data_IF_085242184404
#
_entry.id   IF_085242184404
#
_cell.length_a   1.000
_cell.length_b   1.000
_cell.length_c   1.000
_cell.angle_alpha   90.00
_cell.angle_beta   90.00
_cell.angle_gamma   90.00
#
_symmetry.space_group_name_H-M   'P 1'
#
loop_
_entity.id
_entity.type
_entity.pdbx_description
1 polymer ?
#
# COMPACT_ATOMS: atom_id res chain seq x y z
N UNK A 1 10.12 0.46 -25.54
CA UNK A 1 9.22 -0.27 -24.70
C UNK A 1 10.04 -0.84 -22.91
N UNK A 2 10.03 -0.52 -22.22
CA UNK A 2 10.43 -1.24 -20.90
C UNK A 2 9.70 -1.92 -20.11
N UNK A 3 10.10 -2.88 -20.66
CA UNK A 3 9.80 -4.18 -19.59
C UNK A 3 10.08 -4.32 -18.49
N UNK A 4 9.18 -2.84 -17.59
CA UNK A 4 9.17 -3.43 -16.29
C UNK A 4 8.78 -4.93 -15.71
N UNK A 5 9.86 -5.94 -15.51
CA UNK A 5 9.61 -6.89 -15.02
C UNK A 5 8.60 -7.11 -13.98
N UNK A 6 6.90 -7.17 -14.25
CA UNK A 6 5.92 -7.74 -13.04
C UNK A 6 6.92 -9.02 -12.53
N UNK A 7 7.75 -8.77 -11.38
CA UNK A 7 7.88 -10.32 -10.58
C UNK A 7 6.29 -10.40 -9.68
N UNK A 8 6.34 -11.28 -9.25
CA UNK A 8 5.44 -11.81 -8.43
C UNK A 8 5.59 -10.81 -6.93
N UNK A 9 4.29 -9.59 -7.11
CA UNK A 9 4.31 -8.83 -5.82
C UNK A 9 3.34 -9.47 -5.52
N UNK A 10 3.38 -10.25 -3.86
CA UNK A 10 2.52 -10.64 -3.26
C UNK A 10 1.09 -9.64 -2.92
N UNK A 11 0.15 -10.05 -3.88
CA UNK A 11 -0.61 -8.72 -3.95
C UNK A 11 -1.75 -9.37 -2.31
N UNK A 12 -1.35 -9.08 -1.40
CA UNK A 12 -2.18 -9.68 -0.07
C UNK A 12 -2.52 -8.49 0.32
N UNK A 13 -3.87 -8.48 0.50
CA UNK A 13 -4.07 -7.12 1.22
C UNK A 13 -4.03 -6.82 2.56
N UNK A 14 -3.74 -5.93 2.95
CA UNK A 14 -2.59 -5.74 4.55
C UNK A 14 -4.00 -5.58 5.86
N UNK A 15 -4.91 -5.49 5.58
CA UNK A 15 -6.10 -5.71 6.39
C UNK A 15 -6.86 -7.17 6.61
N UNK A 16 -6.84 -7.80 5.83
CA UNK A 16 -7.52 -9.20 5.52
C UNK A 16 -6.53 -10.52 5.06
N UNK A 17 -5.59 -10.14 4.53
CA UNK A 17 -4.76 -11.35 4.04
C UNK A 17 -6.01 -11.74 2.79
N UNK A 18 -6.68 -10.75 1.91
CA UNK A 18 -7.37 -11.78 0.39
C UNK A 18 -6.03 -10.80 -0.60
N UNK A 19 -6.71 -11.29 -1.60
CA UNK A 19 -6.16 -10.65 -2.91
C UNK A 19 -6.52 -9.35 -2.92
N UNK A 20 -5.56 -8.14 -3.19
CA UNK A 20 -5.32 -7.21 -3.58
C UNK A 20 -5.78 -7.30 -4.79
N UNK A 21 -7.08 -6.08 -4.94
CA UNK A 21 -8.07 -5.78 -6.74
C UNK A 21 -7.32 -5.03 -7.18
N UNK A 22 -6.94 -4.47 -8.46
CA UNK A 22 -6.84 -3.51 -9.22
C UNK A 22 -8.03 -1.88 -9.32
N UNK A 23 -8.66 -2.64 -9.63
CA UNK A 23 -9.98 -1.84 -9.77
C UNK A 23 -10.37 -1.23 -8.39
N UNK A 24 -9.58 -1.30 -6.84
CA UNK A 24 -9.69 -0.37 -5.86
C UNK A 24 -9.06 0.73 -5.90
N UNK A 25 -9.12 1.39 -5.95
CA UNK A 25 -8.30 2.60 -5.90
C UNK A 25 -7.37 2.67 -4.99
N UNK A 26 -5.94 2.95 -4.50
CA UNK A 26 -5.10 2.91 -3.66
C UNK A 26 -5.36 3.92 -2.73
N UNK A 27 -4.94 3.56 -1.57
CA UNK A 27 -5.04 4.30 -0.10
C UNK A 27 -3.70 5.32 -0.19
N UNK A 28 -3.56 6.73 -0.24
CA UNK A 28 -2.43 7.59 0.44
C UNK A 28 -2.53 7.35 1.83
N UNK A 29 -0.95 7.00 2.15
CA UNK A 29 -0.83 6.92 3.77
C UNK A 29 0.73 7.84 3.52
N UNK A 30 0.61 8.60 4.37
CA UNK A 30 1.68 9.59 4.99
C UNK A 30 2.33 9.20 6.10
N UNK A 31 3.62 8.27 6.20
CA UNK A 31 4.08 7.72 7.36
C UNK A 31 5.40 8.84 8.00
N UNK A 32 5.05 9.49 8.64
CA UNK A 32 6.03 10.29 9.13
C UNK A 32 7.53 9.62 9.88
N UNK A 33 8.39 9.94 9.58
CA UNK A 33 10.01 9.07 9.80
C UNK A 33 10.97 10.66 10.19
N UNK A 34 11.75 9.98 11.15
CA UNK A 34 12.59 10.79 11.58
C UNK A 34 13.42 11.72 10.40
N UNK A 35 13.59 11.12 9.72
CA UNK A 35 14.47 11.04 8.17
C UNK A 35 13.73 11.94 7.17
N UNK A 36 12.57 12.38 7.52
CA UNK A 36 11.29 12.91 6.24
C UNK A 36 10.30 12.34 6.00
N UNK A 37 9.15 12.96 5.87
CA UNK A 37 7.80 12.19 5.02
C UNK A 37 7.85 11.16 4.21
N UNK A 38 7.64 10.19 4.66
CA UNK A 38 6.98 8.93 2.82
C UNK A 38 5.55 8.86 2.87
N UNK A 39 5.58 8.86 1.50
CA UNK A 39 4.39 8.68 0.89
C UNK A 39 4.18 7.54 0.58
N UNK A 40 3.14 6.91 1.08
CA UNK A 40 2.85 5.46 0.16
C UNK A 40 1.87 5.72 0.02
N UNK A 41 1.35 4.53 -1.20
CA UNK A 41 0.28 4.18 -1.78
C UNK A 41 0.08 2.78 -1.59
N UNK A 42 -1.05 2.36 -0.92
CA UNK A 42 -1.60 1.26 -0.57
C UNK A 42 -2.12 0.33 -1.37
N UNK A 43 -2.69 -1.02 -1.97
CA UNK A 43 -3.15 -1.07 -2.30
C UNK A 43 -3.85 -2.19 -1.47
N UNK A 44 -5.37 -2.92 -1.75
CA UNK A 44 -6.24 -3.25 -1.17
C UNK A 44 -7.30 -3.86 -1.67
N UNK A 45 -7.91 -5.38 -1.51
CA UNK A 45 -8.94 -6.26 -1.91
C UNK A 45 -10.18 -5.53 -2.17
N UNK A 46 -10.70 -4.74 -1.30
CA UNK A 46 -12.03 -4.23 -1.39
C UNK A 46 -11.90 -3.04 -0.84
N UNK A 47 -13.59 -1.89 -1.52
CA UNK A 47 -13.31 -0.66 -0.50
C UNK A 47 -13.31 -0.29 1.05
N UNK A 48 -14.19 -1.49 1.29
CA UNK A 48 -14.04 -1.66 2.91
C UNK A 48 -12.80 -1.74 3.86
N UNK A 49 -11.96 -2.88 3.04
CA UNK A 49 -10.46 -2.53 3.45
C UNK A 49 -9.50 -1.24 2.94
N UNK A 50 -10.03 -0.34 1.98
CA UNK A 50 -9.32 0.69 1.79
C UNK A 50 -9.87 1.90 2.93
N UNK A 51 -11.13 1.50 3.23
CA UNK A 51 -11.85 2.44 4.41
C UNK A 51 -10.98 2.03 5.77
N UNK A 52 -10.85 0.95 6.02
CA UNK A 52 -9.90 0.52 7.52
C UNK A 52 -8.55 0.70 6.89
N UNK A 53 -7.64 0.99 6.32
CA UNK A 53 -6.22 1.48 5.84
C UNK A 53 -6.60 3.08 6.10
N UNK A 54 -7.44 4.05 5.80
CA UNK A 54 -7.63 5.26 5.42
C UNK A 54 -7.73 5.81 6.66
N UNK A 55 -8.48 4.90 7.99
CA UNK A 55 -9.03 4.80 8.96
C UNK A 55 -7.82 4.98 10.29
N UNK A 56 -6.89 3.83 9.90
CA UNK A 56 -5.34 3.70 10.68
C UNK A 56 -4.33 3.15 9.95
N UNK A 57 -4.16 4.33 9.22
CA UNK A 57 -2.97 4.51 8.18
C UNK A 57 -1.59 3.58 8.62
N UNK A 58 -1.22 4.38 9.99
CA UNK A 58 0.08 3.84 10.54
C UNK A 58 0.01 2.27 11.12
N UNK A 59 -1.47 1.95 11.22
CA UNK A 59 -1.49 0.09 11.51
C UNK A 59 -0.96 -0.39 10.57
N UNK A 60 -1.96 -0.65 9.35
CA UNK A 60 -1.49 -1.11 8.19
C UNK A 60 -0.57 -0.64 7.47
N UNK A 61 0.30 0.03 7.48
CA UNK A 61 1.51 1.06 6.62
C UNK A 61 2.83 0.12 6.89
N UNK A 62 3.19 -0.83 7.99
CA UNK A 62 4.29 -1.76 8.11
C UNK A 62 3.61 -2.82 7.53
N UNK A 63 2.36 -3.38 7.39
CA UNK A 63 1.45 -4.38 6.80
C UNK A 63 1.86 -4.55 5.20
N UNK A 64 1.30 -3.38 5.02
CA UNK A 64 1.20 -3.01 3.49
C UNK A 64 2.50 -3.37 2.43
N UNK A 65 3.60 -2.22 3.34
CA UNK A 65 4.94 -2.41 3.19
C UNK A 65 5.86 -4.34 3.23
N UNK A 66 5.48 -5.11 4.16
CA UNK A 66 5.53 -6.58 4.39
C UNK A 66 4.92 -7.22 2.78
N UNK A 67 3.80 -6.98 2.49
CA UNK A 67 3.12 -7.39 1.96
C UNK A 67 3.36 -7.31 0.28
N UNK A 68 4.83 -5.86 0.10
CA UNK A 68 4.56 -5.18 -0.97
C UNK A 68 3.25 -4.73 -1.88
N UNK A 69 2.28 -4.10 -1.36
CA UNK A 69 1.18 -3.27 -1.54
C UNK A 69 1.51 -2.00 -1.24
N UNK A 70 2.21 -1.67 -0.59
CA UNK A 70 2.86 -0.55 -0.20
C UNK A 70 4.02 -0.11 -1.41
N UNK A 71 3.62 1.24 -2.42
CA UNK A 71 4.52 1.56 -3.50
C UNK A 71 4.70 3.41 -2.45
N UNK A 72 5.75 3.11 -2.19
CA UNK A 72 6.77 4.66 -1.15
C UNK A 72 7.29 5.51 -2.53
N UNK A 73 6.45 6.34 -2.52
CA UNK A 73 6.95 7.66 -3.56
C UNK A 73 8.22 8.79 -3.17
N UNK A 74 9.17 8.54 -2.80
CA UNK A 74 10.32 9.62 -2.03
C UNK A 74 10.15 10.92 -2.81
N UNK A 75 9.79 11.93 -2.65
CA UNK A 75 9.86 13.05 -3.15
C UNK A 75 8.90 14.22 -2.27
N UNK A 76 9.53 15.42 -1.69
CA UNK A 76 10.40 16.49 -2.57
C UNK A 76 12.01 16.90 -1.96
#
# INVERSE_FOLDING_TARGET
MQNVAQGPTNHICPVCAGNVDEFVPPVIVVKQEETGDTILRVGTCCPRCASEVASKPMLYADAAEANRVAEGVTGF
#
